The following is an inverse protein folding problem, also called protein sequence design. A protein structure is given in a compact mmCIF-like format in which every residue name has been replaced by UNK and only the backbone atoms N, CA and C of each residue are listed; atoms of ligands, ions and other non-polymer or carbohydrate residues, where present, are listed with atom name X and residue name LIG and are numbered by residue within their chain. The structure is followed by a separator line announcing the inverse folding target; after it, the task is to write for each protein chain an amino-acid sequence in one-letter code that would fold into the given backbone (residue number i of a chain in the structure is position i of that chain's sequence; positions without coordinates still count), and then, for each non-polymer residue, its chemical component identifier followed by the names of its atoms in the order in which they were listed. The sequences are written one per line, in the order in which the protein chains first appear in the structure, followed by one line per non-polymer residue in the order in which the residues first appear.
data_IF_508142033162
#
_entry.id   IF_508142033162
#
_cell.length_a   1.000
_cell.length_b   1.000
_cell.length_c   1.000
_cell.angle_alpha   90.00
_cell.angle_beta   90.00
_cell.angle_gamma   90.00
#
_symmetry.space_group_name_H-M   'P 1'
#
loop_
_entity.id
_entity.type
_entity.pdbx_description
1 polymer ?
#
# COMPACT_ATOMS: atom_id res chain seq x y z
N UNK A 1 21.16 -6.80 12.85
CA UNK A 1 19.83 -7.23 13.16
C UNK A 1 18.99 -8.30 12.72
N UNK A 2 18.17 -8.79 14.01
CA UNK A 2 17.35 -9.90 14.05
C UNK A 2 15.87 -9.43 14.33
N UNK A 3 14.83 -10.26 14.07
CA UNK A 3 13.59 -9.79 14.31
C UNK A 3 12.63 -11.51 13.52
N UNK A 4 12.55 -12.12 14.84
CA UNK A 4 11.82 -13.42 15.14
C UNK A 4 10.38 -13.25 15.28
N UNK A 5 9.55 -13.86 14.05
CA UNK A 5 8.61 -13.70 13.50
C UNK A 5 8.59 -15.03 13.43
N UNK A 6 6.98 -15.47 13.33
CA UNK A 6 6.01 -16.45 13.06
C UNK A 6 5.78 -16.53 11.32
N UNK A 7 5.73 -17.41 10.73
CA UNK A 7 5.01 -17.47 9.40
C UNK A 7 4.19 -16.29 9.22
N UNK A 8 3.03 -16.25 9.88
CA UNK A 8 2.02 -15.60 10.17
C UNK A 8 2.16 -13.92 10.00
N UNK A 9 3.10 -14.03 11.17
CA UNK A 9 3.27 -12.12 11.32
C UNK A 9 4.28 -12.15 10.13
N UNK A 10 5.21 -12.76 9.57
CA UNK A 10 5.69 -12.83 8.10
C UNK A 10 5.32 -11.79 6.99
N UNK A 11 4.29 -13.14 6.76
CA UNK A 11 3.16 -12.67 5.75
C UNK A 11 2.29 -11.52 5.95
N UNK A 12 2.41 -11.30 7.13
CA UNK A 12 1.65 -9.96 7.69
C UNK A 12 2.66 -8.56 7.55
N UNK A 13 3.80 -9.19 7.35
CA UNK A 13 4.52 -7.87 7.74
C UNK A 13 5.15 -7.59 5.83
N UNK A 14 4.79 -8.60 5.03
CA UNK A 14 4.52 -8.23 3.37
C UNK A 14 3.56 -7.39 3.24
N UNK A 15 2.34 -7.48 4.02
CA UNK A 15 1.75 -6.49 3.58
C UNK A 15 1.86 -4.84 4.19
N UNK A 16 2.26 -4.49 5.13
CA UNK A 16 2.55 -3.43 5.63
C UNK A 16 3.47 -2.96 4.83
N UNK A 17 4.62 -3.55 4.48
CA UNK A 17 5.52 -2.96 3.62
C UNK A 17 5.14 -2.43 2.07
N UNK A 18 4.10 -3.96 1.79
CA UNK A 18 3.61 -3.23 0.48
C UNK A 18 2.77 -2.09 0.36
N UNK A 19 1.62 -1.90 1.45
CA UNK A 19 1.08 -0.79 1.26
C UNK A 19 1.73 0.52 1.59
N UNK A 20 2.71 0.19 2.50
CA UNK A 20 3.70 1.72 2.76
C UNK A 20 3.95 1.82 2.17
N UNK A 21 5.20 1.14 0.95
CA UNK A 21 5.38 1.56 -0.51
C UNK A 21 4.35 2.03 -1.48
N UNK A 22 2.99 1.28 -1.59
CA UNK A 22 1.81 1.73 -2.51
C UNK A 22 1.56 3.49 -2.31
N UNK A 23 1.37 3.43 -1.18
CA UNK A 23 1.00 5.07 -0.83
C UNK A 23 1.66 5.97 -1.18
N UNK A 24 3.41 5.49 -0.92
CA UNK A 24 4.51 6.01 -0.96
C UNK A 24 4.71 6.94 -2.42
N UNK A 25 5.09 5.32 -3.28
CA UNK A 25 5.04 5.17 -4.83
C UNK A 25 4.32 5.27 -5.78
N UNK A 26 2.92 4.75 -5.45
CA UNK A 26 2.26 4.61 -6.16
C UNK A 26 1.77 5.47 -7.46
N UNK A 27 1.88 6.59 -7.18
CA UNK A 27 1.80 8.01 -8.15
C UNK A 27 2.61 8.53 -7.86
N UNK A 28 3.99 8.20 -8.50
CA UNK A 28 5.18 8.74 -8.58
C UNK A 28 6.33 8.33 -10.00
N UNK A 29 6.80 8.19 -10.63
CA UNK A 29 7.46 7.74 -11.51
C UNK A 29 8.57 8.08 -11.82
N UNK A 30 9.43 9.16 -12.19
CA UNK A 30 11.06 9.72 -12.05
C UNK A 30 10.93 9.80 -10.39
N UNK A 31 10.42 10.58 -9.17
CA UNK A 31 10.46 10.98 -8.29
C UNK A 31 10.36 9.68 -6.87
N UNK A 32 10.45 8.80 -7.59
CA UNK A 32 10.08 7.88 -6.75
C UNK A 32 10.78 7.69 -5.74
N UNK A 33 10.34 7.22 -4.12
CA UNK A 33 11.09 7.21 -3.07
C UNK A 33 12.08 5.71 -3.12
N UNK A 34 13.18 5.49 -3.70
CA UNK A 34 14.33 4.25 -4.10
C UNK A 34 14.00 3.36 -2.89
N UNK A 35 14.43 3.70 -1.51
CA UNK A 35 14.62 3.14 -0.34
C UNK A 35 13.54 2.40 -0.05
N UNK A 36 12.30 2.89 0.08
CA UNK A 36 11.04 2.00 0.03
C UNK A 36 11.12 0.93 -0.75
N UNK A 37 11.65 0.65 -2.29
CA UNK A 37 11.34 -0.09 -3.14
C UNK A 37 12.65 -1.14 -2.79
N UNK A 38 13.36 -0.93 -2.52
CA UNK A 38 15.10 -1.66 -1.61
C UNK A 38 14.73 -2.26 -0.43
N UNK A 39 13.84 -1.93 0.25
CA UNK A 39 13.69 -2.48 1.41
C UNK A 39 12.12 -3.22 1.33
N UNK A 40 11.33 -3.01 0.21
CA UNK A 40 10.35 -4.38 0.00
C UNK A 40 10.74 -5.40 -1.08
N UNK A 41 11.54 -5.06 -1.49
CA UNK A 41 12.52 -6.04 -2.37
C UNK A 41 13.20 -7.16 -1.12
N UNK A 42 13.67 -6.25 -0.79
CA UNK A 42 14.99 -7.70 0.82
C UNK A 42 13.33 -8.17 1.03
N UNK A 43 12.51 -7.70 1.63
CA UNK A 43 11.62 -8.64 2.30
C UNK A 43 10.62 -9.44 1.71
N UNK A 44 10.44 -9.05 0.17
CA UNK A 44 9.81 -10.06 -0.61
C UNK A 44 10.76 -11.14 -0.59
N UNK A 45 12.01 -11.29 -0.83
CA UNK A 45 13.41 -12.19 -1.26
C UNK A 45 13.34 -13.35 -0.47
N UNK A 46 13.46 -12.31 1.08
CA UNK A 46 13.22 -13.74 1.77
C UNK A 46 12.01 -15.03 1.45
N UNK A 47 11.01 -14.61 0.75
CA UNK A 47 9.86 -15.61 0.96
C UNK A 47 10.79 -17.11 0.23
N UNK A 48 11.39 -17.03 -0.54
CA UNK A 48 11.82 -17.75 -1.63
C UNK A 48 12.60 -18.89 -0.60
N UNK A 49 13.58 -18.50 1.10
CA UNK A 49 13.65 -18.88 2.17
C UNK A 49 12.84 -19.84 3.25
N UNK A 50 11.23 -18.67 2.80
CA UNK A 50 10.54 -19.17 4.14
C UNK A 50 8.92 -20.20 3.18
N UNK A 51 9.42 -21.12 2.43
CA UNK A 51 8.38 -21.49 1.64
C UNK A 51 7.23 -21.31 0.78
N UNK A 52 7.50 -19.62 0.26
CA UNK A 52 6.55 -18.79 0.29
C UNK A 52 7.05 -18.18 -1.30
N UNK A 53 7.36 -18.80 -2.11
CA UNK A 53 7.84 -18.95 -3.40
C UNK A 53 6.56 -18.06 -4.50
N UNK A 54 5.50 -18.67 -4.33
CA UNK A 54 4.32 -18.36 -5.10
C UNK A 54 3.70 -16.75 -4.71
N UNK A 55 4.85 -16.11 -3.68
CA UNK A 55 4.11 -14.40 -3.36
C UNK A 55 5.36 -13.80 -4.09
N UNK A 56 6.05 -13.95 -4.61
CA UNK A 56 6.89 -13.35 -5.29
C UNK A 56 7.52 -13.63 -6.94
N UNK A 57 7.73 -12.77 -7.89
CA UNK A 57 7.72 -13.05 -9.06
C UNK A 57 9.68 -12.42 -9.06
N UNK A 58 10.38 -13.13 -10.78
CA UNK A 58 11.54 -12.52 -10.44
C UNK A 58 11.82 -12.19 -12.15
N UNK A 59 12.36 -10.67 -12.27
CA UNK A 59 12.49 -10.28 -13.43
C UNK A 59 13.94 -9.28 -13.45
N UNK A 60 13.96 -9.93 -14.78
CA UNK A 60 15.86 -8.96 -14.83
C UNK A 60 16.90 -9.10 -13.43
N UNK A 61 16.75 -10.16 -12.53
CA UNK A 61 17.36 -10.16 -11.29
C UNK A 61 17.36 -9.26 -10.04
N UNK A 62 15.72 -8.19 -10.59
CA UNK A 62 15.32 -8.41 -9.40
C UNK A 62 13.85 -8.94 -8.65
N UNK A 63 13.43 -8.71 -7.35
CA UNK A 63 12.27 -9.38 -7.01
C UNK A 63 11.37 -8.81 -6.85
N UNK A 64 10.02 -9.18 -7.08
CA UNK A 64 8.74 -8.58 -7.20
C UNK A 64 7.52 -8.80 -6.54
N UNK A 65 6.82 -8.69 -6.11
CA UNK A 65 5.52 -9.50 -5.73
C UNK A 65 4.50 -10.07 -6.88
N UNK A 66 4.18 -11.52 -6.50
CA UNK A 66 3.63 -12.08 -8.06
C UNK A 66 2.06 -11.30 -8.10
N UNK A 67 1.71 -11.50 -8.98
CA UNK A 67 0.35 -11.60 -9.42
C UNK A 67 -0.43 -12.56 -7.73
N UNK A 68 -0.25 -13.81 -8.01
CA UNK A 68 -1.30 -14.48 -6.84
C UNK A 68 -0.74 -13.46 -5.81
N UNK A 69 0.56 -12.66 -5.14
CA UNK A 69 -0.03 -11.87 -4.34
C UNK A 69 -0.29 -10.86 -4.27
N UNK A 70 -0.63 -10.05 -5.41
CA UNK A 70 -1.30 -9.33 -5.44
C UNK A 70 -3.04 -9.67 -5.94
N UNK A 71 -3.13 -10.31 -6.17
CA UNK A 71 -4.61 -10.78 -6.54
C UNK A 71 -5.14 -11.57 -5.17
N UNK A 72 -4.16 -11.54 -3.77
CA UNK A 72 -4.70 -12.10 -2.84
C UNK A 72 -5.62 -11.50 -2.28
N UNK A 73 -6.27 -10.44 -2.02
CA UNK A 73 -6.74 -9.56 -1.38
C UNK A 73 -6.37 -8.15 -0.40
N UNK A 74 -5.20 -7.97 -0.86
CA UNK A 74 -4.52 -6.62 -0.84
C UNK A 74 -4.85 -5.41 -1.22
N UNK A 75 -4.87 -5.50 -2.64
CA UNK A 75 -5.45 -4.40 -3.45
C UNK A 75 -7.29 -4.30 -3.14
N UNK A 76 -7.87 -4.99 -2.67
CA UNK A 76 -9.41 -5.44 -2.29
C UNK A 76 -9.24 -4.02 -0.96
N UNK A 77 -8.21 -4.63 -0.08
CA UNK A 77 -7.92 -3.73 1.40
C UNK A 77 -7.51 -2.58 1.06
N UNK A 78 -7.00 -2.38 -0.49
CA UNK A 78 -6.17 -0.32 -0.06
C UNK A 78 -7.75 -0.16 -1.28
N UNK A 79 -8.11 -0.71 -1.54
CA UNK A 79 -9.41 -0.21 -2.72
C UNK A 79 -10.73 0.64 -1.04
N UNK A 80 -11.11 -0.61 -0.01
CA UNK A 80 -11.95 0.02 0.68
C UNK A 80 -11.08 0.76 1.67
N UNK A 81 -9.90 1.19 1.38
CA UNK A 81 -9.62 2.49 2.13
C UNK A 81 -9.40 3.81 1.51
N UNK A 82 -9.22 3.42 0.23
CA UNK A 82 -9.29 4.57 -0.52
C UNK A 82 -10.57 5.17 -0.92
N UNK A 83 -12.08 4.04 -0.81
CA UNK A 83 -13.21 4.77 -0.74
C UNK A 83 -13.36 5.54 0.61
N UNK A 84 -13.26 4.69 1.65
CA UNK A 84 -13.17 5.20 2.84
C UNK A 84 -12.86 6.73 2.70
N UNK A 85 -11.39 6.98 2.80
CA UNK A 85 -11.18 8.37 2.65
C UNK A 85 -11.70 9.15 1.49
N UNK A 86 -11.69 8.56 0.43
CA UNK A 86 -13.30 9.51 -0.49
C UNK A 86 -14.12 9.89 0.23
N UNK A 87 -14.64 9.05 0.41
CA UNK A 87 -16.44 9.66 1.24
C UNK A 87 -15.99 10.36 2.76
N UNK A 88 -15.31 10.13 3.08
CA UNK A 88 -15.16 11.29 4.13
C UNK A 88 -14.62 12.60 3.81
N UNK A 89 -13.27 12.89 2.53
CA UNK A 89 -13.36 13.99 2.24
C UNK A 89 -14.50 14.61 1.18
N UNK A 90 -15.55 13.63 0.55
CA UNK A 90 -16.46 14.58 0.48
C UNK A 90 -17.22 14.77 1.14
N UNK A 91 -17.78 14.36 2.12
CA UNK A 91 -18.78 14.89 3.37
C UNK A 91 -17.89 15.91 3.96
N UNK A 92 -16.88 16.04 4.05
CA UNK A 92 -16.35 17.58 4.73
C UNK A 92 -16.48 18.49 3.59
N UNK A 93 -16.28 18.24 2.29
CA UNK A 93 -16.13 19.15 1.51
C UNK A 93 -17.80 19.79 0.92
N UNK A 94 -18.62 19.00 1.03
CA UNK A 94 -20.22 19.14 1.12
C UNK A 94 -20.25 20.02 2.90
N UNK A 95 -19.98 19.63 3.92
CA UNK A 95 -20.35 20.45 4.53
C UNK A 95 -19.47 21.91 4.49
N UNK A 96 -18.24 21.77 4.45
CA UNK A 96 -17.92 23.16 3.94
C UNK A 96 -18.35 24.20 2.63
N UNK A 97 -18.93 23.44 2.11
CA UNK A 97 -19.76 24.18 0.64
C UNK A 97 -21.07 24.19 1.38
N UNK A 98 -22.04 24.44 1.77
CA UNK A 98 -22.70 24.22 2.74
C UNK A 98 -22.61 25.46 4.07
N UNK A 99 -21.75 25.49 4.73
CA UNK A 99 -21.46 26.81 5.81
C UNK A 99 -20.68 28.19 4.75
N UNK A 100 -20.37 27.69 3.20
CA UNK A 100 -19.87 28.31 2.59
C UNK A 100 -20.92 29.55 1.92
N UNK A 101 -22.15 28.73 1.48
CA UNK A 101 -23.55 29.18 1.31
C UNK A 101 -24.08 29.92 2.16
N UNK A 102 -24.03 29.13 3.71
CA UNK A 102 -24.91 29.81 4.78
C UNK A 102 -24.10 31.45 4.65
N UNK A 103 -22.39 31.71 4.41
CA UNK A 103 -21.96 32.66 4.63
C UNK A 103 -22.30 33.42 3.93
N UNK A 104 -22.53 33.02 2.13
CA UNK A 104 -22.67 34.21 1.59
C UNK A 104 -24.30 34.68 1.35
N UNK A 105 -25.31 33.78 2.67
CA UNK A 105 -26.47 34.58 2.18
C UNK A 105 -26.65 35.61 3.39
N UNK A 106 -25.49 35.95 4.03
CA UNK A 106 -25.74 36.87 5.09
C UNK A 106 -24.58 38.41 4.00
N UNK A 107 -24.22 38.01 3.24
CA UNK A 107 -23.77 39.33 2.75
C UNK A 107 -24.47 39.79 1.48
#
# INVERSE_FOLDING_TARGET
MNIDLTEEEFRRLLDLVYIGNWILNSTRTTDRFEDYDIVQEKLFSLCAKNGMKSLIQVWHGHVFPSRAYEDGGIHEAIADYEDAVFFDILAEELARRDLGEDCDDYN
#
